data_IF_250686625594
#
_entry.id   IF_250686625594
#
_cell.length_a   1.000
_cell.length_b   1.000
_cell.length_c   1.000
_cell.angle_alpha   90.00
_cell.angle_beta   90.00
_cell.angle_gamma   90.00
#
_symmetry.space_group_name_H-M   'P 1'
#
loop_
_entity.id
_entity.type
_entity.pdbx_description
1 polymer ?
#
# COMPACT_ATOMS: atom_id res chain seq x y z
N UNK A 1 17.66 -6.83 -39.56
CA UNK A 1 17.17 -6.38 -38.37
C UNK A 1 18.33 -5.29 -37.97
N UNK A 2 17.34 -4.46 -37.55
CA UNK A 2 17.71 -2.94 -36.86
C UNK A 2 17.98 -3.71 -34.87
N UNK A 3 19.21 -3.46 -34.23
CA UNK A 3 19.47 -3.39 -32.97
C UNK A 3 19.13 -2.25 -32.59
N UNK A 4 18.33 -2.12 -31.69
CA UNK A 4 17.53 -0.98 -30.76
C UNK A 4 18.19 -0.86 -29.47
N UNK A 5 19.49 -0.24 -29.45
CA UNK A 5 20.37 -0.61 -28.34
C UNK A 5 19.69 1.00 -27.14
N UNK A 6 19.86 2.26 -27.93
CA UNK A 6 18.95 3.03 -27.52
C UNK A 6 17.52 2.50 -26.65
N UNK A 7 17.14 1.51 -26.73
CA UNK A 7 15.68 1.51 -25.62
C UNK A 7 16.64 1.09 -24.58
N UNK A 8 17.33 0.20 -24.45
CA UNK A 8 17.96 -0.55 -22.79
C UNK A 8 18.16 0.77 -22.25
N UNK A 9 18.45 1.64 -21.97
CA UNK A 9 18.88 2.59 -20.91
C UNK A 9 17.88 3.47 -20.48
N UNK A 10 17.60 2.79 -19.35
CA UNK A 10 16.49 3.23 -18.12
C UNK A 10 16.85 4.74 -17.81
N UNK A 11 15.75 5.43 -17.15
CA UNK A 11 16.09 7.30 -17.02
C UNK A 11 17.16 6.88 -15.89
N UNK A 12 17.03 6.27 -14.87
CA UNK A 12 18.25 6.02 -13.88
C UNK A 12 19.98 6.22 -15.15
N UNK A 13 19.94 5.59 -15.71
CA UNK A 13 21.11 5.72 -16.76
C UNK A 13 21.52 7.27 -17.55
N UNK A 14 20.00 7.50 -18.15
CA UNK A 14 20.39 8.59 -18.94
C UNK A 14 20.28 9.60 -17.51
N UNK A 15 19.52 9.59 -16.85
CA UNK A 15 20.32 10.71 -15.65
C UNK A 15 21.18 11.00 -15.08
N UNK A 16 22.34 9.79 -14.87
CA UNK A 16 23.41 9.93 -14.56
C UNK A 16 24.57 10.62 -15.47
N UNK A 17 24.16 9.96 -16.99
CA UNK A 17 25.01 10.70 -18.43
C UNK A 17 24.38 12.12 -18.14
N UNK A 18 23.62 12.91 -18.27
CA UNK A 18 23.01 14.02 -18.04
C UNK A 18 23.78 14.89 -16.80
N UNK A 19 24.20 14.40 -15.88
CA UNK A 19 24.96 14.90 -14.69
C UNK A 19 26.28 14.47 -14.98
N UNK A 20 26.74 13.56 -15.50
CA UNK A 20 28.06 14.06 -16.08
C UNK A 20 28.35 14.91 -16.99
N UNK A 21 27.56 15.57 -18.10
CA UNK A 21 27.86 16.49 -18.86
C UNK A 21 27.39 17.76 -17.94
N UNK A 22 26.68 17.95 -16.81
CA UNK A 22 26.65 19.13 -15.81
C UNK A 22 25.08 19.81 -16.46
N UNK A 23 24.67 19.01 -17.17
CA UNK A 23 22.91 18.83 -17.58
C UNK A 23 21.71 19.08 -16.67
N UNK A 24 21.75 19.96 -15.88
CA UNK A 24 20.88 19.73 -14.26
C UNK A 24 19.62 19.55 -15.13
N UNK A 25 18.72 20.22 -15.90
CA UNK A 25 17.52 20.12 -16.62
C UNK A 25 17.17 18.61 -17.13
N UNK A 26 17.91 18.07 -17.67
CA UNK A 26 17.78 16.58 -18.26
C UNK A 26 17.96 15.66 -17.12
N UNK A 27 18.76 15.84 -15.98
CA UNK A 27 19.08 15.39 -14.48
C UNK A 27 17.98 15.35 -14.04
N UNK A 28 17.00 16.04 -13.87
CA UNK A 28 15.36 16.26 -13.15
C UNK A 28 14.48 15.56 -13.97
N UNK A 29 14.58 16.00 -15.08
CA UNK A 29 13.63 15.48 -15.79
C UNK A 29 13.72 13.69 -15.75
N UNK A 30 14.81 13.23 -15.72
CA UNK A 30 15.06 11.65 -15.78
C UNK A 30 14.93 11.42 -14.44
N UNK A 31 15.33 11.78 -13.32
CA UNK A 31 14.60 11.98 -11.76
C UNK A 31 13.17 11.39 -11.71
N UNK A 32 12.76 12.17 -12.23
CA UNK A 32 11.30 12.45 -12.46
C UNK A 32 10.28 11.42 -12.96
N UNK A 33 10.95 10.73 -14.49
CA UNK A 33 11.16 9.60 -15.14
C UNK A 33 11.17 8.42 -14.46
N UNK A 34 11.93 8.68 -13.83
CA UNK A 34 12.18 7.03 -12.79
C UNK A 34 10.98 6.64 -12.12
N UNK A 35 10.70 7.82 -11.39
CA UNK A 35 9.39 7.74 -10.73
C UNK A 35 8.31 7.39 -11.17
N UNK A 36 8.16 7.58 -12.48
CA UNK A 36 6.73 7.59 -12.95
C UNK A 36 6.79 5.99 -13.73
N UNK A 37 8.04 5.49 -14.20
CA UNK A 37 8.08 4.15 -14.90
C UNK A 37 7.42 3.39 -14.17
N UNK A 38 7.59 2.83 -12.90
CA UNK A 38 7.15 2.74 -12.02
C UNK A 38 5.96 2.36 -11.62
N UNK A 39 5.08 3.64 -11.75
CA UNK A 39 3.85 3.74 -10.99
C UNK A 39 3.22 2.73 -11.69
N UNK A 40 2.73 3.07 -12.99
CA UNK A 40 1.85 2.03 -13.39
C UNK A 40 1.87 0.99 -13.70
N UNK A 41 3.28 0.16 -13.27
CA UNK A 41 3.34 -1.34 -13.42
C UNK A 41 3.24 -1.82 -11.56
N UNK A 42 3.38 -0.70 -10.62
CA UNK A 42 3.09 -0.87 -9.20
C UNK A 42 1.72 -0.77 -8.96
N UNK A 43 0.19 0.01 -9.79
CA UNK A 43 -0.75 -0.17 -9.96
C UNK A 43 -1.40 -0.72 -10.76
N UNK A 44 -1.00 -1.17 -11.51
CA UNK A 44 -1.12 -2.94 -12.49
C UNK A 44 -1.53 -3.75 -11.20
N UNK A 45 -0.29 -4.23 -10.43
CA UNK A 45 -0.32 -5.39 -9.35
C UNK A 45 -1.43 -5.11 -8.72
N UNK A 46 -1.38 -3.97 -7.80
CA UNK A 46 -2.62 -3.72 -7.02
C UNK A 46 -3.91 -4.58 -7.47
N UNK A 47 -4.60 -3.09 -8.50
CA UNK A 47 -5.56 -4.36 -9.77
C UNK A 47 -5.14 -5.80 -9.27
N UNK A 48 -4.28 -6.28 -10.24
CA UNK A 48 -4.44 -7.78 -10.15
C UNK A 48 -4.73 -8.49 -9.70
N UNK A 49 -4.43 -8.15 -8.02
CA UNK A 49 -4.45 -8.93 -6.67
C UNK A 49 -6.23 -8.85 -6.16
N UNK A 50 -6.54 -7.40 -6.68
CA UNK A 50 -7.71 -7.40 -6.12
C UNK A 50 -8.64 -8.43 -6.76
N UNK A 51 -8.39 -8.00 -8.36
CA UNK A 51 -9.07 -9.06 -9.48
C UNK A 51 -8.86 -10.38 -8.88
N UNK A 52 -7.69 -10.91 -9.12
CA UNK A 52 -7.73 -12.38 -8.44
C UNK A 52 -8.08 -12.64 -7.19
N UNK A 53 -8.62 -11.73 -6.15
CA UNK A 53 -9.22 -12.21 -4.55
C UNK A 53 -10.80 -11.82 -5.05
N UNK A 54 -11.04 -11.06 -5.92
CA UNK A 54 -12.23 -11.03 -6.39
C UNK A 54 -12.98 -12.38 -7.20
N UNK A 55 -12.06 -13.11 -7.96
CA UNK A 55 -12.65 -14.45 -8.56
C UNK A 55 -12.37 -15.58 -7.04
N UNK A 56 -12.02 -15.63 -6.20
CA UNK A 56 -11.43 -16.18 -5.18
C UNK A 56 -13.11 -16.42 -4.31
N UNK A 57 -13.26 -15.18 -4.22
CA UNK A 57 -14.81 -14.46 -3.54
C UNK A 57 -15.78 -15.12 -3.94
N UNK A 58 -15.32 -15.14 -5.73
CA UNK A 58 -17.23 -15.39 -6.56
C UNK A 58 -17.15 -16.87 -6.58
N UNK A 59 -15.87 -17.48 -6.21
CA UNK A 59 -15.81 -18.84 -6.75
C UNK A 59 -16.18 -19.79 -5.64
N UNK A 60 -15.39 -19.83 -4.01
CA UNK A 60 -14.96 -20.12 -2.71
C UNK A 60 -15.73 -19.27 -2.02
N UNK A 61 -16.06 -17.80 -2.06
CA UNK A 61 -16.85 -17.36 -0.62
C UNK A 61 -15.69 -16.15 -0.47
N UNK A 62 -16.14 -15.23 0.61
CA UNK A 62 -15.73 -14.22 1.09
C UNK A 62 -14.46 -14.60 2.04
N UNK A 63 -14.91 -15.61 3.26
CA UNK A 63 -14.25 -16.68 3.36
C UNK A 63 -12.84 -16.90 3.34
N UNK A 64 -12.85 -17.33 1.88
CA UNK A 64 -11.62 -17.99 1.61
C UNK A 64 -10.55 -16.62 0.70
N UNK A 65 -11.19 -15.69 0.93
CA UNK A 65 -10.78 -14.33 0.63
C UNK A 65 -9.80 -13.92 1.34
N UNK A 66 -10.01 -14.32 3.25
CA UNK A 66 -9.31 -13.80 4.26
C UNK A 66 -8.40 -14.97 4.58
N UNK A 67 -8.34 -16.17 4.15
CA UNK A 67 -7.26 -17.45 4.16
C UNK A 67 -6.56 -17.22 3.33
N UNK A 68 -6.88 -16.39 1.91
CA UNK A 68 -5.86 -16.13 0.29
C UNK A 68 -4.57 -14.88 0.97
N UNK A 69 -5.34 -13.88 1.66
CA UNK A 69 -4.83 -13.11 2.49
C UNK A 69 -4.07 -13.31 3.62
N UNK A 70 -4.19 -14.49 4.80
CA UNK A 70 -3.18 -14.58 5.59
C UNK A 70 -1.97 -15.77 4.73
N UNK A 71 -2.59 -16.89 4.17
CA UNK A 71 -1.80 -17.36 3.33
C UNK A 71 -0.38 -16.62 2.42
N UNK A 72 -0.73 -15.05 1.87
CA UNK A 72 0.23 -14.46 1.06
C UNK A 72 0.47 -13.76 2.26
N UNK A 73 -0.02 -13.34 3.40
CA UNK A 73 0.78 -12.14 4.24
C UNK A 73 2.51 -13.07 5.03
N UNK A 74 1.63 -14.40 5.93
CA UNK A 74 2.64 -15.49 5.88
C UNK A 74 4.06 -15.98 4.94
N UNK A 75 3.62 -16.33 3.81
CA UNK A 75 4.77 -16.69 3.20
C UNK A 75 5.40 -15.61 2.46
N UNK A 76 5.29 -14.15 2.84
CA UNK A 76 5.70 -12.78 1.79
C UNK A 76 6.73 -12.27 3.08
N UNK A 77 5.37 -11.54 3.95
CA UNK A 77 5.75 -10.53 5.02
C UNK A 77 6.37 -11.00 6.63
N UNK A 78 6.19 -12.42 6.85
CA UNK A 78 6.32 -12.80 8.54
C UNK A 78 7.85 -12.51 8.73
N UNK A 79 8.66 -12.86 8.22
CA UNK A 79 9.93 -12.90 8.99
C UNK A 79 10.27 -11.51 8.69
N UNK A 80 9.85 -10.42 7.83
CA UNK A 80 10.43 -9.31 7.59
C UNK A 80 9.48 -8.16 9.60
N UNK A 81 8.25 -8.97 9.57
CA UNK A 81 7.35 -8.16 10.20
C UNK A 81 8.30 -8.48 11.88
N UNK A 82 8.71 -9.77 11.82
CA UNK A 82 9.34 -10.27 12.95
C UNK A 82 10.55 -9.30 13.70
N UNK A 83 11.05 -8.98 12.47
CA UNK A 83 12.06 -8.20 12.78
C UNK A 83 11.87 -6.56 13.15
N UNK A 84 10.59 -6.70 12.89
CA UNK A 84 10.43 -5.03 13.52
C UNK A 84 10.07 -5.34 15.16
N UNK A 85 9.87 -6.52 15.45
CA UNK A 85 9.87 -6.57 17.29
C UNK A 85 11.47 -6.06 17.88
N UNK A 86 12.26 -5.68 16.94
CA UNK A 86 13.66 -5.14 17.65
C UNK A 86 13.51 -3.91 17.22
N UNK A 87 12.84 -3.02 16.99
CA UNK A 87 12.84 -1.96 16.50
C UNK A 87 12.36 -0.72 17.62
N UNK A 88 13.41 0.06 17.54
CA UNK A 88 12.50 1.59 18.18
C UNK A 88 11.61 1.78 17.42
N UNK A 89 10.80 3.06 18.43
CA UNK A 89 10.19 3.97 17.84
C UNK A 89 10.28 4.63 16.49
N UNK A 90 11.21 5.47 16.35
CA UNK A 90 12.02 5.81 15.01
C UNK A 90 12.25 4.85 14.09
N UNK A 91 12.29 3.72 14.12
CA UNK A 91 12.58 2.93 13.00
C UNK A 91 11.27 2.34 12.60
N UNK A 92 10.70 2.17 13.43
CA UNK A 92 8.69 1.42 13.19
C UNK A 92 8.19 3.12 12.08
N UNK A 93 8.46 4.11 12.57
CA UNK A 93 8.05 5.02 12.23
C UNK A 93 8.21 5.55 10.44
N UNK A 94 9.94 5.51 10.14
CA UNK A 94 10.55 5.65 9.26
C UNK A 94 9.99 4.40 8.18
N UNK A 95 10.19 2.93 8.75
CA UNK A 95 9.51 1.93 8.16
C UNK A 95 8.25 1.93 7.63
N UNK A 96 7.55 2.33 8.23
CA UNK A 96 5.45 2.28 7.41
C UNK A 96 5.44 3.80 6.76
N UNK A 97 6.59 5.08 7.24
CA UNK A 97 6.65 6.28 6.22
C UNK A 97 7.28 5.60 4.62
N UNK A 98 8.18 4.88 4.68
CA UNK A 98 9.14 4.03 3.51
C UNK A 98 8.19 3.46 2.64
N UNK A 99 6.83 2.77 3.32
CA UNK A 99 6.35 1.73 2.70
C UNK A 99 5.25 2.58 2.11
N UNK A 100 4.88 3.94 2.71
CA UNK A 100 3.98 4.59 1.67
C UNK A 100 4.17 5.83 0.89
N UNK A 101 5.62 5.86 1.53
CA UNK A 101 6.13 6.51 0.14
C UNK A 101 6.40 5.42 -1.45
N UNK A 102 6.62 4.34 -0.97
CA UNK A 102 6.52 3.42 -1.98
C UNK A 102 5.38 2.73 -3.37
N UNK A 103 4.36 3.40 -2.25
CA UNK A 103 3.08 3.15 -2.97
C UNK A 103 2.27 4.50 -3.31
N UNK A 104 3.53 5.64 -3.37
CA UNK A 104 3.03 6.86 -3.76
C UNK A 104 1.51 7.38 -3.16
N UNK A 105 1.19 6.94 -2.04
CA UNK A 105 0.40 7.09 -1.17
C UNK A 105 0.75 9.06 -0.64
N UNK A 106 -0.52 9.88 -0.39
CA UNK A 106 -0.48 10.99 0.16
C UNK A 106 -0.81 10.89 1.58
N UNK A 107 0.13 11.08 2.30
CA UNK A 107 0.02 11.02 3.77
C UNK A 107 1.14 12.25 4.64
N UNK A 108 0.71 12.20 5.64
CA UNK A 108 1.49 13.14 7.00
C UNK A 108 1.48 12.64 7.93
N UNK A 109 2.30 13.01 9.31
CA UNK A 109 2.56 12.31 10.14
C UNK A 109 2.96 13.49 11.37
N UNK A 110 2.00 13.14 12.52
CA UNK A 110 1.89 13.58 14.30
C UNK A 110 2.32 13.06 14.76
N UNK A 111 3.00 13.64 15.75
CA UNK A 111 3.44 13.07 16.85
C UNK A 111 3.62 13.74 18.16
N UNK A 112 3.16 13.02 19.20
CA UNK A 112 3.03 13.32 20.63
C UNK A 112 3.30 12.92 21.73
N UNK A 113 3.68 13.25 23.35
CA UNK A 113 4.35 12.26 23.90
C UNK A 113 4.38 10.77 24.18
N UNK A 114 2.62 10.53 23.67
CA UNK A 114 2.41 8.95 23.70
C UNK A 114 2.43 8.19 22.67
N UNK A 115 2.76 8.60 21.67
CA UNK A 115 2.42 7.95 19.83
C UNK A 115 3.32 8.89 18.80
N UNK A 116 3.03 8.10 17.91
CA UNK A 116 3.27 8.51 16.44
C UNK A 116 2.21 8.28 15.49
N UNK A 117 1.43 9.11 14.36
CA UNK A 117 -0.12 9.16 14.04
C UNK A 117 0.58 9.03 12.73
N UNK A 118 0.68 8.02 11.43
CA UNK A 118 0.44 8.50 10.41
C UNK A 118 -0.94 8.71 9.18
N UNK A 119 -0.80 9.53 9.00
CA UNK A 119 -2.87 9.76 8.48
C UNK A 119 -2.53 9.49 7.12
N UNK A 120 -2.89 8.33 6.42
CA UNK A 120 -3.22 8.15 5.04
C UNK A 120 -4.35 8.96 4.67
N UNK A 121 -4.09 10.36 4.17
CA UNK A 121 -5.05 11.19 3.55
C UNK A 121 -5.61 10.81 2.03
N UNK A 122 -4.87 10.45 0.84
CA UNK A 122 -5.24 9.49 -0.35
C UNK A 122 -3.99 8.09 0.15
N UNK A 123 -4.90 7.46 0.06
CA UNK A 123 -3.90 6.05 -0.05
C UNK A 123 -4.06 5.36 -1.41
N UNK A 124 -2.83 5.78 -2.26
CA UNK A 124 -2.55 4.98 -3.39
C UNK A 124 -2.93 3.68 -3.79
N UNK A 125 -3.42 2.70 -3.44
CA UNK A 125 -3.54 1.65 -3.20
C UNK A 125 -5.20 1.01 -3.07
N UNK A 126 -5.60 0.78 -2.31
CA UNK A 126 -7.17 0.35 -2.10
C UNK A 126 -7.61 1.11 -2.02
N UNK A 127 -7.55 2.49 -1.48
CA UNK A 127 -8.60 3.36 -1.52
C UNK A 127 -8.40 4.37 -3.18
N UNK A 128 -7.58 3.91 -3.78
CA UNK A 128 -7.29 4.75 -5.45
C UNK A 128 -8.09 3.09 -5.92
N UNK A 129 -8.55 2.16 -5.30
CA UNK A 129 -9.61 0.92 -6.26
C UNK A 129 -10.97 1.49 -6.08
N UNK A 130 -11.46 1.88 -5.20
CA UNK A 130 -12.68 2.87 -4.84
C UNK A 130 -12.85 4.14 -5.67
N UNK A 131 -11.59 4.83 -5.81
CA UNK A 131 -11.67 6.49 -6.22
C UNK A 131 -11.74 5.71 -8.14
N UNK A 132 -10.99 5.13 -8.41
CA UNK A 132 -11.38 4.34 -10.16
C UNK A 132 -12.38 3.39 -10.27
N UNK A 133 -13.29 3.09 -9.37
CA UNK A 133 -14.40 2.51 -9.43
C UNK A 133 -14.03 0.92 -9.99
N UNK A 134 -12.55 0.31 -9.61
CA UNK A 134 -12.44 -0.71 -10.20
C UNK A 134 -12.77 -1.95 -9.23
N UNK A 135 -13.06 -1.79 -7.97
CA UNK A 135 -13.35 -2.86 -7.20
C UNK A 135 -15.02 -2.79 -7.41
N UNK A 136 -15.44 -1.51 -7.12
CA UNK A 136 -16.98 -1.65 -7.40
C UNK A 136 -17.41 -2.77 -8.76
N UNK A 137 -16.91 -2.03 -10.05
CA UNK A 137 -17.15 -2.49 -11.32
C UNK A 137 -16.76 -4.12 -11.39
N UNK A 138 -16.07 -4.75 -10.60
CA UNK A 138 -15.68 -5.77 -10.41
C UNK A 138 -16.48 -6.89 -9.35
N UNK A 139 -17.21 -6.12 -8.70
CA UNK A 139 -17.85 -6.83 -7.25
C UNK A 139 -16.65 -7.31 -6.42
N UNK A 140 -15.13 -6.59 -6.27
CA UNK A 140 -14.46 -6.68 -5.61
C UNK A 140 -14.27 -6.02 -3.98
N UNK A 141 -15.57 -6.05 -3.31
CA UNK A 141 -15.81 -5.85 -2.36
C UNK A 141 -15.76 -6.59 -0.95
N UNK A 142 -15.92 -6.36 0.02
CA UNK A 142 -16.49 -6.98 1.28
C UNK A 142 -18.31 -6.73 1.09
N UNK A 143 -18.79 -7.88 1.06
CA UNK A 143 -20.17 -7.69 1.02
C UNK A 143 -21.22 -7.87 2.42
N UNK A 144 -19.98 -8.27 3.68
CA UNK A 144 -20.59 -8.29 4.82
C UNK A 144 -19.61 -7.48 6.18
N UNK A 145 -20.19 -7.11 7.00
CA UNK A 145 -19.54 -6.43 7.87
C UNK A 145 -18.43 -7.82 8.78
N UNK A 146 -17.24 -8.52 8.03
CA UNK A 146 -16.63 -9.53 8.93
C UNK A 146 -15.67 -8.96 9.88
N UNK A 147 -15.08 -9.68 10.96
CA UNK A 147 -14.29 -9.71 11.55
C UNK A 147 -13.11 -9.51 11.31
N UNK A 148 -12.26 -9.96 9.91
CA UNK A 148 -11.36 -9.98 9.13
C UNK A 148 -11.30 -8.41 7.99
N UNK A 149 -12.59 -7.87 7.91
CA UNK A 149 -12.57 -6.91 7.44
C UNK A 149 -13.44 -5.72 7.68
N UNK A 150 -12.52 -5.51 9.21
CA UNK A 150 -12.31 -4.40 9.69
C UNK A 150 -13.99 -3.93 10.47
N UNK A 151 -15.05 -5.38 10.68
CA UNK A 151 -16.20 -5.34 10.79
C UNK A 151 -17.16 -4.17 9.66
N UNK A 152 -16.22 -4.12 8.64
CA UNK A 152 -17.17 -2.99 7.29
C UNK A 152 -17.67 -3.77 6.29
N UNK A 153 -18.56 -3.22 6.14
CA UNK A 153 -18.78 -3.94 4.36
C UNK A 153 -18.44 -2.83 3.70
N UNK A 154 -18.21 -3.05 1.89
CA UNK A 154 -17.31 -2.37 1.02
C UNK A 154 -15.80 -2.17 0.95
N UNK A 155 -15.55 -3.11 2.05
CA UNK A 155 -13.93 -3.04 2.00
C UNK A 155 -13.08 -3.81 0.29
N UNK A 156 -12.47 -3.49 0.09
CA UNK A 156 -11.37 -4.02 -1.42
C UNK A 156 -10.68 -4.95 -1.20
N UNK A 157 -11.17 -6.27 -1.42
CA UNK A 157 -10.54 -7.40 -1.47
C UNK A 157 -9.12 -7.21 -0.93
N UNK A 158 -8.44 -6.55 -1.72
CA UNK A 158 -7.19 -5.81 -1.85
C UNK A 158 -6.76 -5.31 -0.04
N UNK A 159 -7.73 -4.70 0.39
CA UNK A 159 -7.25 -3.76 1.81
C UNK A 159 -7.17 -4.90 2.89
N UNK A 160 -7.91 -6.64 2.74
CA UNK A 160 -8.03 -7.41 3.80
C UNK A 160 -6.56 -7.66 4.18
N UNK A 161 -5.49 -7.56 3.56
CA UNK A 161 -3.88 -7.53 4.03
C UNK A 161 -3.69 -6.63 5.22
N UNK A 162 -4.36 -5.16 5.16
CA UNK A 162 -3.79 -4.45 6.17
C UNK A 162 -4.28 -4.91 7.65
N UNK A 163 -5.50 -5.61 7.42
CA UNK A 163 -6.10 -6.45 8.62
C UNK A 163 -5.14 -7.73 9.25
N UNK A 164 -5.02 -8.32 8.45
CA UNK A 164 -3.74 -8.89 8.32
C UNK A 164 -2.93 -8.86 8.98
N UNK A 165 -2.20 -7.60 8.33
CA UNK A 165 -1.18 -7.00 9.18
C UNK A 165 -1.31 -6.34 11.10
N UNK A 166 -2.17 -5.73 10.98
CA UNK A 166 -2.36 -5.33 12.38
C UNK A 166 -2.87 -6.42 13.19
N UNK A 167 -3.43 -7.64 13.19
CA UNK A 167 -3.37 -8.88 13.81
C UNK A 167 -2.31 -9.14 14.22
N UNK A 168 -1.12 -9.27 13.03
CA UNK A 168 0.47 -10.08 13.39
C UNK A 168 1.12 -9.36 14.00
N UNK A 169 1.17 -7.81 13.86
CA UNK A 169 1.98 -6.60 14.93
C UNK A 169 1.29 -7.19 16.19
N UNK A 170 -0.16 -7.57 16.51
CA UNK A 170 -0.67 -7.62 17.47
C UNK A 170 0.15 -8.97 18.63
N UNK A 171 -0.10 -9.61 17.75
CA UNK A 171 0.60 -11.12 18.24
C UNK A 171 1.65 -11.40 18.25
N UNK A 172 2.79 -10.23 17.58
CA UNK A 172 4.10 -10.48 17.64
C UNK A 172 4.77 -9.20 18.86
N UNK A 173 3.62 -8.12 19.30
CA UNK A 173 3.65 -7.25 20.46
C UNK A 173 4.34 -6.31 19.69
N UNK A 174 4.67 -5.97 18.66
CA UNK A 174 5.00 -4.73 17.89
C UNK A 174 3.41 -3.62 17.90
N UNK A 175 4.20 -2.16 18.40
CA UNK A 175 3.05 -1.37 19.37
C UNK A 175 2.53 -0.80 18.06
N UNK A 176 2.16 -1.00 16.76
CA UNK A 176 1.19 -0.75 15.60
C UNK A 176 -0.15 -1.34 16.14
N UNK A 177 -1.02 -0.06 15.14
CA UNK A 177 -2.68 -0.78 14.96
C UNK A 177 -2.85 0.27 13.74
N UNK A 178 -3.72 -0.75 13.19
CA UNK A 178 -3.57 -0.25 11.54
C UNK A 178 -5.38 -0.39 11.81
N UNK A 179 -5.58 1.57 11.22
CA UNK A 179 -7.14 1.63 10.83
C UNK A 179 -7.56 1.99 9.48
N UNK A 180 -8.43 1.45 9.51
CA UNK A 180 -9.04 1.36 7.90
C UNK A 180 -9.66 2.24 7.64
N UNK A 181 -10.21 3.58 7.07
CA UNK A 181 -11.19 4.44 6.60
C UNK A 181 -11.29 4.36 4.75
N UNK A 182 -12.71 4.46 4.91
CA UNK A 182 -13.59 4.39 3.88
C UNK A 182 -12.77 6.06 2.92
N UNK A 183 -11.94 6.14 2.47
CA UNK A 183 -11.57 6.62 1.64
C UNK A 183 -12.45 7.52 0.45
N UNK A 184 -12.88 6.74 -0.20
CA UNK A 184 -14.25 7.31 -1.10
C UNK A 184 -15.20 6.27 -1.13
N UNK A 185 -16.69 7.09 -1.48
CA UNK A 185 -17.59 6.81 -1.64
C UNK A 185 -17.74 5.63 -3.09
N UNK A 186 -18.80 5.06 -3.37
CA UNK A 186 -19.04 4.03 -4.42
C UNK A 186 -18.82 5.05 -5.68
N UNK A 187 -19.42 6.31 -5.58
CA UNK A 187 -19.57 7.54 -7.03
C UNK A 187 -17.97 7.87 -6.61
N UNK A 188 -16.42 7.24 -6.38
CA UNK A 188 -15.59 7.85 -6.20
C UNK A 188 -14.93 9.02 -5.34
N UNK A 189 -15.98 9.86 -4.53
CA UNK A 189 -16.17 10.75 -4.02
C UNK A 189 -15.36 10.66 -2.49
N UNK A 190 -14.64 11.90 -2.85
CA UNK A 190 -13.94 11.62 -1.14
C UNK A 190 -14.89 11.72 0.21
N UNK A 191 -14.99 10.73 1.38
CA UNK A 191 -15.96 10.86 2.03
C UNK A 191 -15.06 11.62 3.88
N UNK A 192 -13.61 11.67 3.53
CA UNK A 192 -12.79 12.36 4.71
C UNK A 192 -12.61 11.32 5.75
N UNK A 193 -12.86 10.09 5.36
CA UNK A 193 -12.36 8.87 6.10
C UNK A 193 -10.72 8.37 5.66
N UNK A 194 -9.64 8.99 6.45
CA UNK A 194 -8.14 8.45 5.85
C UNK A 194 -8.13 6.95 6.66
N UNK A 195 -6.78 6.34 6.06
CA UNK A 195 -6.45 5.29 7.09
C UNK A 195 -5.56 5.68 7.89
N UNK A 196 -5.20 4.83 9.20
CA UNK A 196 -4.13 5.18 9.81
C UNK A 196 -3.41 4.19 10.52
N UNK A 197 -1.99 4.70 10.76
CA UNK A 197 -1.48 3.63 11.51
C UNK A 197 -0.94 4.43 13.00
N UNK A 198 -1.43 3.99 14.30
CA UNK A 198 -0.56 4.43 15.38
C UNK A 198 0.29 3.58 15.87
N UNK A 199 1.28 4.24 16.03
CA UNK A 199 2.68 3.62 17.02
C UNK A 199 2.73 4.03 18.15
N UNK A 200 2.50 3.43 19.45
CA UNK A 200 2.14 3.61 20.65
C UNK A 200 4.14 3.61 20.98
N UNK A 201 4.28 4.91 21.70
CA UNK A 201 5.59 4.68 22.54
C UNK A 201 5.77 3.79 23.02
N UNK A 202 6.80 2.79 23.25
CA UNK A 202 7.15 1.41 24.48
C UNK A 202 7.82 2.12 25.17
N UNK A 203 7.59 2.37 26.68
CA UNK A 203 8.27 2.95 27.88
C UNK A 203 9.28 1.37 28.16
#
# INVERSE_FOLDING_TARGET
MKKRDDLLQGPKGKAIEALDRNDKEQTLQYIDELYEEFRPIHDRYVESINSLLTFVSQRLGEEAVADAAWHYVEQTTSAMFSQMKAFNHEQLVKTLADLHRKHYSRFYIEEDSDKTVITVAECNVGARLLKDGVAQREGGLTKKAWNWSFNRTGVPYYCIHAHVFNNLFQRLGVPIAVEWGRQYDDGGNATGEPCRYVIRKTI
#
